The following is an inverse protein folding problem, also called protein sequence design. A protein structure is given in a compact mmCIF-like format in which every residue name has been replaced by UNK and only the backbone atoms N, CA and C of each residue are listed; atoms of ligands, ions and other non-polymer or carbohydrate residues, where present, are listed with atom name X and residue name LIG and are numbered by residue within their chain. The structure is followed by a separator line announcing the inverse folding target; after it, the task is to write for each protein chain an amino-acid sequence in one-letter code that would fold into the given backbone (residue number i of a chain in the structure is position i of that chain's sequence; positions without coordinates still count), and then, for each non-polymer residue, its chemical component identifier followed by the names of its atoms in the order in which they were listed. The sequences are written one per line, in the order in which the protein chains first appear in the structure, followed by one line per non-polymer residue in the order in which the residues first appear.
data_IF_652159875730
#
_entry.id   IF_652159875730
#
_cell.length_a   1.000
_cell.length_b   1.000
_cell.length_c   1.000
_cell.angle_alpha   90.00
_cell.angle_beta   90.00
_cell.angle_gamma   90.00
#
_symmetry.space_group_name_H-M   'P 1'
#
loop_
_entity.id
_entity.type
_entity.pdbx_description
1 polymer ?
#
# COMPACT_ATOMS: atom_id res chain seq x y z
N UNK A 1 5.93 6.69 0.83
CA UNK A 1 5.47 5.19 0.57
C UNK A 1 4.65 4.60 1.48
N UNK A 2 5.34 3.99 2.59
CA UNK A 2 4.93 3.16 3.62
C UNK A 2 3.93 3.61 4.51
N UNK A 3 4.19 4.90 5.00
CA UNK A 3 3.03 5.42 5.40
C UNK A 3 1.35 5.64 4.31
N UNK A 4 1.63 5.27 3.32
CA UNK A 4 0.45 5.26 2.64
C UNK A 4 -0.23 3.93 2.55
N UNK A 5 0.73 2.59 2.39
CA UNK A 5 0.34 1.47 2.39
C UNK A 5 -0.25 0.98 4.04
N UNK A 6 0.55 1.40 5.17
CA UNK A 6 0.11 1.59 6.21
C UNK A 6 -1.59 2.28 7.01
N UNK A 7 -1.56 3.26 5.96
CA UNK A 7 -3.00 3.79 6.21
C UNK A 7 -4.04 3.27 5.33
N UNK A 8 -3.94 1.99 4.53
CA UNK A 8 -4.82 0.67 4.23
C UNK A 8 -5.53 -0.07 4.97
N UNK A 9 -4.70 -0.41 5.81
CA UNK A 9 -5.49 -1.31 6.96
C UNK A 9 -6.70 -0.74 7.75
N UNK A 10 -7.43 -1.56 7.99
CA UNK A 10 -8.65 -1.17 8.44
C UNK A 10 -9.04 -1.87 9.82
N UNK A 11 -8.12 -2.66 10.05
CA UNK A 11 -8.47 -3.54 11.50
C UNK A 11 -7.35 -2.76 12.16
N UNK A 12 -7.86 -2.04 13.11
CA UNK A 12 -7.29 -1.59 14.65
C UNK A 12 -6.20 -2.35 14.89
N UNK A 13 -6.19 -3.33 15.31
CA UNK A 13 -5.33 -4.33 16.43
C UNK A 13 -4.65 -4.65 14.94
N UNK A 14 -4.42 -5.39 13.85
CA UNK A 14 -3.67 -5.54 12.75
C UNK A 14 -2.47 -4.26 12.38
N UNK A 15 -3.11 -3.17 12.39
CA UNK A 15 -3.02 -1.91 12.53
C UNK A 15 -1.84 -1.65 13.46
N UNK A 16 -1.91 -1.80 14.43
CA UNK A 16 -1.24 -1.15 15.91
C UNK A 16 0.21 -2.60 16.04
N UNK A 17 -0.37 -3.84 15.37
CA UNK A 17 0.79 -4.41 15.12
C UNK A 17 2.02 -4.45 14.32
N UNK A 18 1.15 -3.92 13.39
CA UNK A 18 2.88 -3.51 11.91
C UNK A 18 3.04 -2.13 12.36
N UNK A 19 2.92 -1.43 13.19
CA UNK A 19 3.24 -0.14 13.02
C UNK A 19 4.70 0.28 13.18
N UNK A 20 4.86 -0.76 14.10
CA UNK A 20 6.61 -0.93 14.65
C UNK A 20 7.15 -1.01 13.41
N UNK A 21 6.58 -2.35 12.74
CA UNK A 21 7.73 -3.02 11.61
C UNK A 21 7.36 -1.60 10.57
N UNK A 22 6.36 -1.14 10.50
CA UNK A 22 6.59 0.15 8.96
C UNK A 22 7.30 1.47 9.46
N UNK A 23 7.17 1.80 10.93
CA UNK A 23 8.01 2.45 11.41
C UNK A 23 10.18 2.08 10.84
N UNK A 24 10.19 0.65 11.76
CA UNK A 24 11.52 0.32 11.11
C UNK A 24 11.81 0.04 9.60
N UNK A 25 11.17 -0.13 8.79
CA UNK A 25 11.37 -0.49 7.32
C UNK A 25 11.75 1.05 7.04
N UNK A 26 11.00 2.08 7.49
CA UNK A 26 11.51 3.01 7.17
C UNK A 26 12.51 3.70 7.39
N UNK A 27 13.03 3.49 8.56
CA UNK A 27 14.56 4.28 9.28
C UNK A 27 15.07 2.94 8.24
N UNK A 28 15.50 2.10 8.61
CA UNK A 28 16.77 0.97 7.67
C UNK A 28 16.26 1.50 6.03
N UNK A 29 15.69 1.54 5.57
CA UNK A 29 15.41 2.61 4.31
C UNK A 29 16.12 3.76 3.86
N UNK A 30 16.03 4.29 5.39
CA UNK A 30 16.51 5.62 5.26
C UNK A 30 17.99 5.66 5.84
N UNK A 31 18.27 5.24 6.39
CA UNK A 31 19.65 4.54 7.02
C UNK A 31 20.40 3.89 5.65
N UNK A 32 19.79 2.44 5.01
CA UNK A 32 20.15 1.92 4.25
C UNK A 32 20.47 2.64 2.25
N UNK A 33 19.74 3.61 2.55
CA UNK A 33 19.59 4.11 1.07
C UNK A 33 18.69 3.67 0.10
N UNK A 34 18.49 1.96 0.68
CA UNK A 34 17.81 1.20 -0.29
C UNK A 34 16.22 0.83 -0.28
N UNK A 35 15.44 1.00 -0.93
CA UNK A 35 13.90 0.76 -1.14
C UNK A 35 13.81 -0.59 -2.07
N UNK A 36 14.80 -1.59 -2.56
CA UNK A 36 14.38 -3.03 -2.96
C UNK A 36 13.32 -3.52 -2.49
N UNK A 37 13.11 -4.20 -1.06
CA UNK A 37 12.29 -4.01 -0.80
C UNK A 37 10.98 -4.14 -0.80
N UNK A 38 11.04 -2.53 -0.52
CA UNK A 38 9.33 -2.11 -1.22
C UNK A 38 9.43 -1.86 -2.81
N UNK A 39 9.90 -1.53 -3.63
CA UNK A 39 9.78 -1.63 -4.92
C UNK A 39 9.11 -3.10 -5.38
N UNK A 40 10.10 -4.12 -4.97
CA UNK A 40 10.01 -5.40 -4.99
C UNK A 40 7.96 -5.62 -4.87
N UNK A 41 7.74 -5.41 -4.04
CA UNK A 41 6.25 -5.22 -3.46
C UNK A 41 5.42 -4.77 -4.32
N UNK A 42 5.96 -3.50 -4.52
CA UNK A 42 4.98 -2.55 -5.38
C UNK A 42 5.27 -3.00 -6.88
N UNK A 43 6.30 -3.57 -7.41
CA UNK A 43 6.12 -4.55 -8.55
C UNK A 43 5.21 -5.51 -8.74
N UNK A 44 5.07 -6.42 -7.87
CA UNK A 44 4.40 -7.65 -7.66
C UNK A 44 2.90 -6.97 -7.29
N UNK A 45 2.67 -6.60 -6.49
CA UNK A 45 1.39 -5.96 -5.79
C UNK A 45 0.56 -4.94 -6.59
N UNK A 46 1.25 -4.05 -6.83
CA UNK A 46 1.04 -2.59 -7.62
C UNK A 46 1.92 -1.51 -8.87
N UNK A 47 2.05 -2.56 -10.02
CA UNK A 47 2.37 -2.17 -10.97
C UNK A 47 2.20 -0.96 -11.43
N UNK A 48 1.09 -0.05 -11.71
CA UNK A 48 1.05 1.06 -11.72
C UNK A 48 1.60 1.91 -10.89
N UNK A 49 1.59 1.76 -9.36
CA UNK A 49 2.05 3.00 -8.71
C UNK A 49 4.00 2.65 -8.75
N UNK A 50 3.78 1.07 -9.26
CA UNK A 50 5.76 1.09 -9.58
C UNK A 50 5.88 2.26 -10.68
N UNK A 51 5.15 2.05 -11.53
CA UNK A 51 5.33 2.82 -12.78
C UNK A 51 5.65 4.73 -12.45
N UNK A 52 4.92 4.75 -11.76
CA UNK A 52 4.67 6.37 -10.96
C UNK A 52 5.77 6.55 -10.24
N UNK A 53 6.60 5.26 -9.73
CA UNK A 53 7.84 5.60 -8.56
C UNK A 53 8.30 5.94 -9.70
N UNK A 54 8.67 4.77 -10.78
CA UNK A 54 9.79 5.25 -11.92
C UNK A 54 10.25 6.34 -12.77
N UNK A 55 8.96 7.26 -12.71
CA UNK A 55 8.63 8.48 -13.65
C UNK A 55 9.13 9.34 -12.30
N UNK A 56 8.65 9.15 -10.82
CA UNK A 56 8.71 10.63 -10.25
C UNK A 56 10.45 10.87 -10.04
N UNK A 57 11.24 9.57 -9.56
CA UNK A 57 12.39 9.22 -9.38
C UNK A 57 13.41 9.67 -10.63
N UNK A 58 12.52 9.65 -11.67
CA UNK A 58 13.83 9.89 -13.57
C UNK A 58 12.95 11.59 -13.44
N UNK A 59 11.85 12.19 -12.31
CA UNK A 59 11.94 13.41 -12.94
C UNK A 59 12.55 14.04 -11.41
N UNK A 60 13.18 13.47 -10.67
CA UNK A 60 13.91 14.21 -9.15
C UNK A 60 15.27 14.05 -9.61
N UNK A 61 15.52 13.22 -10.10
CA UNK A 61 17.18 13.11 -10.78
C UNK A 61 17.12 14.44 -12.21
N UNK A 62 16.81 14.51 -12.57
CA UNK A 62 16.37 15.77 -13.66
C UNK A 62 16.41 16.93 -13.26
N UNK A 63 15.66 17.01 -11.90
CA UNK A 63 15.42 18.18 -11.33
C UNK A 63 16.95 18.51 -10.51
N UNK A 64 17.02 17.52 -9.79
CA UNK A 64 18.69 18.25 -9.47
C UNK A 64 19.87 18.20 -10.48
N UNK A 65 19.64 17.99 -11.44
CA UNK A 65 20.77 17.92 -12.35
C UNK A 65 20.62 19.65 -12.72
N UNK A 66 19.40 20.14 -13.51
CA UNK A 66 18.97 21.19 -13.91
C UNK A 66 19.28 22.15 -12.59
N UNK A 67 18.93 21.93 -11.44
CA UNK A 67 19.28 23.10 -10.11
C UNK A 67 20.79 22.81 -9.91
N UNK A 68 21.19 21.95 -10.60
CA UNK A 68 23.05 21.73 -10.06
C UNK A 68 23.48 21.34 -8.98
N UNK A 69 22.57 20.57 -8.46
CA UNK A 69 22.63 19.80 -6.99
C UNK A 69 23.08 18.40 -6.81
N UNK A 70 24.11 18.24 -6.91
CA UNK A 70 24.95 17.13 -6.68
C UNK A 70 24.88 16.74 -5.57
N UNK A 71 24.51 14.80 -5.23
CA UNK A 71 24.75 13.84 -4.12
C UNK A 71 26.00 13.32 -4.61
N UNK A 72 27.16 13.62 -4.00
CA UNK A 72 28.04 13.14 -3.81
C UNK A 72 28.31 12.25 -2.63
N UNK A 73 28.57 10.65 -2.74
CA UNK A 73 29.17 9.91 -1.66
C UNK A 73 30.60 9.57 -2.08
N UNK A 74 31.05 9.49 -0.63
CA UNK A 74 32.32 8.55 -0.61
C UNK A 74 32.12 7.07 -0.58
N UNK A 75 32.76 6.79 -1.80
CA UNK A 75 32.47 5.29 -1.46
C UNK A 75 33.73 4.48 -2.73
N UNK A 76 34.61 3.88 -1.72
CA UNK A 76 35.99 2.51 -2.34
C UNK A 76 35.74 1.25 -3.07
N UNK A 77 34.84 1.04 -3.36
CA UNK A 77 34.15 -0.19 -2.99
C UNK A 77 34.01 -0.26 -5.18
N UNK A 78 32.93 -1.24 -5.05
CA UNK A 78 32.26 -1.69 -6.74
C UNK A 78 31.04 -0.56 -7.05
N UNK A 79 31.43 0.31 -7.90
CA UNK A 79 30.07 1.15 -7.79
C UNK A 79 28.99 0.82 -8.85
N UNK A 80 28.98 -0.64 -8.70
CA UNK A 80 27.87 -1.39 -8.68
C UNK A 80 27.33 -1.90 -7.96
N UNK A 81 27.71 -1.48 -6.70
CA UNK A 81 27.44 -2.12 -4.95
C UNK A 81 26.66 -0.40 -4.39
N UNK A 82 27.02 0.76 -5.29
CA UNK A 82 27.07 1.67 -4.16
C UNK A 82 25.93 2.59 -4.18
N UNK A 83 25.32 2.85 -3.03
CA UNK A 83 23.99 3.23 -2.47
C UNK A 83 23.80 4.39 -2.50
N UNK A 84 24.22 5.52 -2.73
CA UNK A 84 24.37 6.86 -1.90
C UNK A 84 22.66 7.78 -1.83
N UNK A 85 22.92 8.17 -1.24
CA UNK A 85 21.15 8.98 -0.53
C UNK A 85 21.03 8.21 0.92
N UNK A 86 21.81 7.87 1.58
CA UNK A 86 21.82 7.47 3.12
C UNK A 86 21.23 8.98 3.51
N UNK A 87 20.67 9.03 4.93
CA UNK A 87 20.27 9.50 5.66
C UNK A 87 21.93 9.77 6.14
N UNK A 88 22.95 9.12 6.36
CA UNK A 88 24.71 9.45 6.97
C UNK A 88 25.46 10.31 5.96
N UNK A 89 24.96 9.90 4.60
CA UNK A 89 25.50 10.88 3.53
C UNK A 89 25.10 12.35 3.83
N UNK A 90 23.70 12.45 4.16
CA UNK A 90 23.28 13.95 4.27
C UNK A 90 24.14 14.57 5.77
N UNK A 91 24.77 13.48 6.56
CA UNK A 91 25.36 14.39 7.66
C UNK A 91 26.88 14.95 6.99
N UNK A 92 27.16 14.70 6.18
CA UNK A 92 28.32 15.26 5.33
C UNK A 92 28.39 16.32 4.96
N UNK A 93 26.77 16.79 4.12
CA UNK A 93 26.17 18.07 3.51
C UNK A 93 25.93 18.66 4.57
N UNK A 94 25.39 18.62 6.44
CA UNK A 94 25.25 19.32 6.87
C UNK A 94 26.51 19.95 7.29
N UNK A 95 27.53 18.83 7.79
CA UNK A 95 28.80 19.82 8.68
C UNK A 95 29.61 20.64 7.25
N UNK A 96 29.18 20.90 5.95
CA UNK A 96 29.66 21.59 5.05
C UNK A 96 29.28 22.76 4.63
N UNK A 97 29.23 23.84 5.34
CA UNK A 97 28.74 24.88 4.89
C UNK A 97 28.28 25.61 3.30
N UNK A 98 29.25 25.21 2.59
CA UNK A 98 29.49 24.70 0.98
C UNK A 98 28.01 24.27 0.80
N UNK A 99 28.28 23.26 1.18
CA UNK A 99 27.03 22.41 0.92
C UNK A 99 25.39 22.35 1.08
N UNK A 100 25.29 23.58 2.32
CA UNK A 100 24.12 23.66 3.23
C UNK A 100 23.07 24.15 2.13
N UNK A 101 23.18 24.55 1.06
CA UNK A 101 22.51 25.57 0.05
C UNK A 101 21.97 23.61 -0.59
N UNK A 102 22.46 22.93 -0.87
CA UNK A 102 21.78 21.76 -1.84
C UNK A 102 21.26 20.61 -0.67
N UNK A 103 21.75 21.27 0.63
CA UNK A 103 20.80 20.12 1.49
C UNK A 103 19.88 20.73 1.88
N UNK A 104 19.03 21.93 1.85
CA UNK A 104 17.87 22.79 1.81
C UNK A 104 17.08 22.03 0.56
N UNK A 105 17.83 22.44 -0.52
CA UNK A 105 16.98 21.63 -1.58
C UNK A 105 16.23 20.43 -1.44
N UNK A 106 17.22 19.23 -1.35
CA UNK A 106 17.22 18.16 -0.93
C UNK A 106 15.97 17.42 -0.05
N UNK A 107 16.25 18.67 0.93
CA UNK A 107 14.95 18.28 2.20
C UNK A 107 13.69 19.21 1.60
N UNK A 108 14.08 20.16 1.15
CA UNK A 108 12.45 20.67 0.46
C UNK A 108 11.86 19.65 -0.54
N UNK A 109 12.24 19.58 -1.69
CA UNK A 109 11.97 18.81 -2.66
C UNK A 109 12.10 17.17 -2.03
N UNK A 110 12.55 16.68 -1.15
CA UNK A 110 11.99 15.50 -0.47
C UNK A 110 10.83 15.84 0.26
N UNK A 111 10.47 16.84 0.71
CA UNK A 111 9.23 16.67 1.53
C UNK A 111 8.16 17.19 0.57
N UNK A 112 8.09 17.73 -0.43
CA UNK A 112 7.65 17.90 -1.26
C UNK A 112 7.15 16.83 -1.81
N UNK A 113 8.03 15.97 -2.54
CA UNK A 113 7.84 14.54 -2.99
C UNK A 113 7.74 13.52 -1.80
N UNK A 114 7.98 13.11 -1.10
CA UNK A 114 7.14 12.85 -0.28
C UNK A 114 5.61 13.03 0.21
N UNK A 115 5.37 14.16 0.18
CA UNK A 115 3.55 14.51 0.37
C UNK A 115 3.02 13.55 -1.10
N UNK A 116 3.19 14.20 -2.04
CA UNK A 116 2.85 13.37 -3.45
C UNK A 116 2.73 11.85 -3.28
N UNK A 117 4.40 11.23 -2.88
CA UNK A 117 4.16 9.41 -2.94
C UNK A 117 3.03 9.37 -1.70
N UNK A 118 2.63 9.93 -0.16
CA UNK A 118 2.12 9.83 0.39
C UNK A 118 0.09 9.85 -0.20
N UNK A 119 0.21 11.01 -1.04
CA UNK A 119 -1.22 11.30 -1.62
C UNK A 119 -1.53 9.94 -2.64
N UNK A 120 -0.35 10.11 -3.53
CA UNK A 120 -0.77 8.84 -4.60
C UNK A 120 -0.85 7.42 -3.61
N UNK A 121 -0.29 7.00 -3.42
CA UNK A 121 -0.03 5.65 -2.30
C UNK A 121 -1.42 5.63 -2.03
N UNK A 122 -1.82 6.43 -0.66
CA UNK A 122 -3.15 6.55 -0.57
C UNK A 122 -4.15 6.01 -1.75
N UNK A 123 -4.07 7.48 -2.63
CA UNK A 123 -5.32 7.37 -3.74
C UNK A 123 -5.01 5.84 -4.25
N UNK A 124 -3.87 5.37 -4.54
CA UNK A 124 -4.27 4.39 -5.84
C UNK A 124 -4.61 3.34 -4.91
N UNK A 125 -4.64 2.58 -3.41
CA UNK A 125 -4.71 1.40 -2.77
C UNK A 125 -6.90 1.64 -2.64
N UNK A 126 -6.76 3.31 -2.23
CA UNK A 126 -8.51 3.27 -1.98
C UNK A 126 -9.37 3.29 -3.33
N UNK A 127 -8.83 3.83 -4.13
CA UNK A 127 -10.05 3.86 -5.56
C UNK A 127 -9.02 3.71 -6.81
N UNK A 128 -7.60 3.85 -6.83
CA UNK A 128 -6.90 3.63 -8.57
C UNK A 128 -6.30 1.89 -8.81
N UNK A 129 -6.55 1.12 -8.03
CA UNK A 129 -6.45 -0.10 -8.02
C UNK A 129 -7.46 -0.97 -9.20
N UNK A 130 -7.81 -0.62 -9.87
CA UNK A 130 -8.75 -1.46 -10.73
C UNK A 130 -7.89 -1.54 -12.05
N UNK A 131 -7.85 -3.17 -12.82
CA UNK A 131 -7.17 -3.08 -14.38
C UNK A 131 -7.65 -1.82 -15.15
N UNK A 132 -7.00 -1.44 -15.89
CA UNK A 132 -7.03 -0.60 -17.25
C UNK A 132 -7.38 -1.38 -18.23
N UNK A 133 -7.89 -2.46 -18.23
CA UNK A 133 -8.96 -3.13 -19.34
C UNK A 133 -9.82 -4.11 -19.04
N UNK A 134 -10.48 -3.61 -17.77
CA UNK A 134 -11.98 -3.74 -17.46
C UNK A 134 -12.41 -2.74 -16.11
N UNK A 135 -13.33 -1.94 -16.70
CA UNK A 135 -13.59 -0.88 -15.69
C UNK A 135 -14.80 -1.67 -14.97
N UNK A 136 -15.45 -2.39 -15.31
CA UNK A 136 -16.49 -3.20 -14.38
C UNK A 136 -15.74 -4.08 -13.62
N UNK A 137 -14.54 -4.64 -13.18
CA UNK A 137 -13.78 -5.31 -12.57
C UNK A 137 -13.84 -5.56 -11.09
N UNK A 138 -14.31 -4.40 -10.53
CA UNK A 138 -14.43 -4.25 -9.17
C UNK A 138 -15.98 -4.56 -8.63
N UNK A 139 -17.25 -4.40 -9.47
CA UNK A 139 -18.33 -4.91 -9.70
C UNK A 139 -18.34 -6.46 -9.77
N UNK A 140 -18.10 -6.90 -10.26
CA UNK A 140 -18.12 -8.36 -10.99
C UNK A 140 -17.26 -9.33 -9.57
N UNK A 141 -15.69 -8.68 -9.34
CA UNK A 141 -15.58 -9.32 -7.78
C UNK A 141 -16.26 -8.99 -6.93
N UNK A 142 -17.10 -8.15 -6.25
CA UNK A 142 -17.75 -8.13 -5.59
C UNK A 142 -19.07 -8.78 -5.39
N UNK A 143 -19.69 -8.89 -6.36
CA UNK A 143 -20.67 -10.13 -6.90
C UNK A 143 -20.41 -11.44 -6.30
N UNK A 144 -19.14 -12.18 -6.93
CA UNK A 144 -18.94 -13.00 -6.76
C UNK A 144 -18.21 -13.35 -5.22
N UNK A 145 -17.67 -12.19 -4.54
CA UNK A 145 -17.13 -11.90 -3.33
C UNK A 145 -18.70 -12.24 -2.48
N UNK A 146 -19.59 -11.47 -2.65
CA UNK A 146 -20.78 -11.56 -1.82
C UNK A 146 -21.55 -12.52 -2.35
N UNK A 147 -21.59 -13.44 -3.66
CA UNK A 147 -22.39 -14.57 -3.67
C UNK A 147 -21.69 -15.60 -3.13
N UNK A 148 -20.32 -15.71 -3.07
CA UNK A 148 -19.67 -16.88 -2.20
C UNK A 148 -19.75 -16.75 -0.59
N UNK A 149 -19.79 -15.89 -0.03
CA UNK A 149 -19.49 -15.46 1.31
C UNK A 149 -21.29 -15.93 1.72
N UNK A 150 -22.03 -15.92 1.24
CA UNK A 150 -24.24 -15.86 1.15
C UNK A 150 -24.56 -14.75 1.47
N UNK A 151 -24.31 -14.01 0.98
CA UNK A 151 -24.83 -12.69 0.65
C UNK A 151 -24.25 -11.61 1.92
N UNK A 152 -24.76 -9.81 1.96
CA UNK A 152 -24.07 -9.41 2.53
C UNK A 152 -24.37 -9.42 4.38
N UNK A 153 -25.49 -10.26 4.76
CA UNK A 153 -26.12 -10.11 5.82
C UNK A 153 -25.50 -11.30 5.94
N UNK A 154 -24.89 -12.47 5.91
CA UNK A 154 -24.09 -13.57 5.97
C UNK A 154 -22.59 -12.61 6.87
N UNK A 155 -22.37 -11.93 6.28
CA UNK A 155 -20.68 -10.53 7.11
C UNK A 155 -21.08 -10.23 8.20
N UNK A 156 -20.30 -10.86 9.23
CA UNK A 156 -20.06 -10.35 10.38
C UNK A 156 -19.31 -9.14 10.86
N UNK A 157 -17.87 -9.49 10.35
CA UNK A 157 -16.97 -8.82 10.62
C UNK A 157 -16.02 -8.63 8.73
N UNK A 158 -15.76 -7.60 8.19
CA UNK A 158 -14.79 -7.52 7.59
C UNK A 158 -13.62 -6.52 7.50
N UNK A 159 -12.30 -6.64 6.87
CA UNK A 159 -11.31 -5.93 7.28
C UNK A 159 -10.16 -5.94 6.11
N UNK A 160 -10.11 -4.72 5.75
CA UNK A 160 -8.92 -4.79 4.75
C UNK A 160 -7.27 -4.56 4.98
N UNK A 161 -6.59 -5.32 4.46
CA UNK A 161 -4.95 -4.99 4.25
C UNK A 161 -4.59 -4.71 2.97
N UNK A 162 -3.77 -4.40 2.80
CA UNK A 162 -2.99 -3.81 0.74
C UNK A 162 -3.50 -4.55 0.04
N UNK A 163 -3.34 -6.19 0.42
CA UNK A 163 -3.23 -6.96 -0.79
C UNK A 163 -4.27 -8.37 -0.42
N UNK A 164 -4.67 -8.24 1.11
CA UNK A 164 -6.11 -9.18 1.83
C UNK A 164 -7.20 -8.31 2.25
N UNK A 165 -8.28 -9.37 1.42
CA UNK A 165 -9.79 -9.00 2.91
C UNK A 165 -9.83 -10.42 3.76
N UNK A 166 -10.02 -9.84 4.71
CA UNK A 166 -10.64 -10.96 5.71
C UNK A 166 -12.01 -10.77 6.01
N UNK A 167 -12.49 -11.45 6.30
CA UNK A 167 -14.17 -11.67 6.02
C UNK A 167 -14.47 -12.65 7.69
N UNK A 168 -15.06 -12.82 8.64
CA UNK A 168 -15.68 -13.11 9.21
C UNK A 168 -17.52 -13.35 8.94
N UNK A 169 -17.94 -14.41 8.91
CA UNK A 169 -19.43 -15.08 8.67
C UNK A 169 -20.30 -15.33 9.69
N UNK A 170 -21.36 -15.05 9.98
CA UNK A 170 -22.12 -16.05 11.13
C UNK A 170 -22.37 -17.25 10.65
N UNK A 171 -22.49 -17.74 9.56
CA UNK A 171 -22.99 -19.25 9.14
C UNK A 171 -21.70 -19.49 8.12
N UNK A 172 -21.21 -20.70 8.03
CA UNK A 172 -20.03 -20.92 7.30
C UNK A 172 -20.61 -22.33 6.59
N UNK A 173 -21.49 -22.64 6.45
CA UNK A 173 -22.35 -23.86 5.78
C UNK A 173 -22.72 -22.99 4.59
N UNK A 174 -22.99 -21.88 4.24
CA UNK A 174 -23.46 -21.34 3.20
C UNK A 174 -22.27 -21.06 2.23
N UNK A 175 -20.81 -20.83 3.06
CA UNK A 175 -19.79 -20.45 1.88
C UNK A 175 -19.54 -21.27 0.39
N UNK A 176 -19.45 -20.70 -0.18
CA UNK A 176 -19.14 -21.08 -1.20
C UNK A 176 -17.78 -20.69 -2.55
N UNK A 177 -16.77 -20.65 -2.05
CA UNK A 177 -15.54 -19.73 -2.85
C UNK A 177 -15.19 -20.74 -3.89
N UNK A 178 -16.27 -21.61 -4.78
CA UNK A 178 -16.27 -22.34 -5.87
C UNK A 178 -16.85 -20.93 -6.84
N UNK A 179 -17.61 -20.17 -6.55
CA UNK A 179 -18.22 -18.99 -7.08
C UNK A 179 -17.26 -17.97 -7.40
N UNK A 180 -15.73 -17.65 -6.76
CA UNK A 180 -14.75 -17.00 -7.24
C UNK A 180 -13.90 -17.62 -7.87
N UNK A 181 -13.70 -16.57 -9.29
CA UNK A 181 -12.51 -17.44 -10.10
C UNK A 181 -11.32 -17.13 -9.70
N UNK A 182 -10.54 -18.17 -9.84
CA UNK A 182 -8.89 -18.15 -9.64
C UNK A 182 -8.09 -16.92 -9.69
N UNK A 183 -8.64 -16.34 -10.88
CA UNK A 183 -7.76 -15.31 -11.40
C UNK A 183 -8.07 -14.38 -10.27
N UNK A 184 -8.73 -14.01 -9.84
CA UNK A 184 -9.33 -12.52 -8.69
C UNK A 184 -8.46 -12.88 -7.65
N UNK A 185 -8.63 -14.49 -7.03
CA UNK A 185 -8.04 -14.55 -5.74
C UNK A 185 -6.75 -15.63 -5.67
N UNK A 186 -6.06 -15.02 -5.15
CA UNK A 186 -4.63 -16.13 -5.32
C UNK A 186 -4.34 -17.09 -4.49
N UNK A 187 -5.29 -16.80 -2.97
CA UNK A 187 -4.97 -17.70 -2.19
C UNK A 187 -6.49 -17.20 -1.32
N UNK A 188 -6.97 -18.05 -0.71
CA UNK A 188 -7.75 -18.26 0.46
C UNK A 188 -7.22 -19.14 1.59
N UNK A 189 -7.09 -18.56 3.43
CA UNK A 189 -7.07 -19.16 3.96
C UNK A 189 -7.80 -18.88 5.12
N UNK A 190 -8.43 -20.31 6.02
CA UNK A 190 -9.03 -20.40 7.32
C UNK A 190 -7.88 -19.77 8.47
N UNK A 191 -8.32 -18.84 8.71
CA UNK A 191 -7.77 -18.09 9.85
C UNK A 191 -8.68 -18.29 11.26
N UNK A 192 -8.14 -18.02 12.68
CA UNK A 192 -8.90 -17.94 13.99
C UNK A 192 -9.81 -16.40 13.77
N UNK A 193 -9.47 -15.57 12.60
CA UNK A 193 -10.37 -14.52 12.74
C UNK A 193 -11.54 -14.37 11.53
N UNK A 194 -11.63 -15.42 11.16
CA UNK A 194 -12.56 -15.85 9.72
C UNK A 194 -11.19 -16.26 8.35
N UNK A 195 -11.92 -16.46 7.44
CA UNK A 195 -11.05 -16.32 6.38
C UNK A 195 -10.44 -15.13 5.40
N UNK A 196 -8.88 -15.41 4.98
CA UNK A 196 -8.65 -14.22 4.25
C UNK A 196 -8.64 -14.70 2.99
N UNK A 197 -9.02 -13.69 1.99
CA UNK A 197 -9.04 -13.05 0.43
C UNK A 197 -7.41 -13.19 0.47
N UNK A 198 -7.04 -13.34 -0.70
CA UNK A 198 -5.77 -12.16 -1.05
C UNK A 198 -6.22 -11.88 -2.91
N UNK A 199 -6.91 -10.74 -2.58
CA UNK A 199 -7.40 -9.91 -3.62
C UNK A 199 -6.25 -8.84 -4.48
N UNK A 200 -5.50 -8.98 -3.75
CA UNK A 200 -4.12 -7.93 -4.24
C UNK A 200 -4.22 -6.42 -3.90
N UNK A 201 -3.71 -5.66 -4.80
CA UNK A 201 -4.41 -4.40 -4.34
C UNK A 201 -5.73 -3.75 -4.09
N UNK A 202 -6.58 -4.38 -5.12
CA UNK A 202 -8.36 -3.89 -4.59
C UNK A 202 -8.72 -4.34 -3.43
N UNK A 203 -8.19 -4.75 -2.38
CA UNK A 203 -8.65 -5.61 -1.32
C UNK A 203 -9.41 -4.49 -0.74
N UNK A 204 -8.74 -2.90 -0.47
CA UNK A 204 -9.35 -1.96 0.24
C UNK A 204 -10.80 -1.73 -0.39
N UNK A 205 -10.81 -1.23 -1.81
CA UNK A 205 -11.73 -0.74 -2.24
C UNK A 205 -12.83 -2.04 -2.37
N UNK A 206 -13.12 -3.00 -2.90
CA UNK A 206 -13.80 -4.43 -1.96
C UNK A 206 -14.77 -4.26 -1.09
N UNK A 207 -13.46 -3.65 0.28
CA UNK A 207 -14.00 -3.08 1.26
C UNK A 207 -14.76 -2.23 1.85
N UNK A 208 -14.35 -1.37 1.02
CA UNK A 208 -15.15 0.08 1.20
C UNK A 208 -16.84 -0.04 0.25
N UNK A 209 -16.68 -0.52 -0.46
CA UNK A 209 -18.01 -1.09 -1.54
C UNK A 209 -18.98 -1.90 -0.61
N UNK A 210 -18.70 -3.16 0.13
CA UNK A 210 -19.22 -3.86 0.94
C UNK A 210 -19.28 -3.08 2.40
N UNK A 211 -18.77 -2.12 3.02
CA UNK A 211 -19.18 -1.01 3.90
C UNK A 211 -20.00 -0.32 3.43
N UNK A 212 -20.20 0.02 2.27
CA UNK A 212 -21.02 1.28 1.79
C UNK A 212 -22.72 0.88 1.75
N UNK A 213 -22.66 -0.63 1.12
CA UNK A 213 -23.73 -1.59 1.23
C UNK A 213 -24.36 -2.11 2.27
N UNK A 214 -23.33 -2.10 3.47
CA UNK A 214 -24.03 -2.49 4.64
C UNK A 214 -24.63 -1.32 5.11
N UNK A 215 -24.23 0.37 5.34
CA UNK A 215 -25.08 0.80 5.36
C UNK A 215 -25.80 1.62 4.70
N UNK A 216 -26.79 0.62 3.93
CA UNK A 216 -27.77 0.90 3.29
C UNK A 216 -28.76 -0.05 3.40
N UNK A 217 -28.61 -1.08 4.24
CA UNK A 217 -29.32 -1.70 5.08
C UNK A 217 -30.34 -1.04 5.74
N UNK A 218 -31.80 -1.26 5.93
CA UNK A 218 -32.06 -0.74 6.96
C UNK A 218 -31.80 -1.50 8.17
N UNK A 219 -31.56 -0.50 9.37
CA UNK A 219 -31.19 -1.32 10.36
C UNK A 219 -32.38 -2.10 11.24
N UNK A 220 -32.43 -3.69 11.10
CA UNK A 220 -33.50 -4.70 11.28
C UNK A 220 -32.50 -4.68 12.92
N UNK A 221 -33.66 -3.73 13.63
CA UNK A 221 -33.76 -3.51 14.92
C UNK A 221 -33.75 -4.98 15.53
N UNK A 222 -32.33 -5.73 15.77
CA UNK A 222 -32.52 -6.93 16.87
C UNK A 222 -33.36 -6.31 17.98
N UNK A 223 -34.02 -6.76 18.14
CA UNK A 223 -34.94 -6.55 19.73
C UNK A 223 -34.57 -7.54 20.02
N UNK A 224 -33.64 -7.63 21.10
CA UNK A 224 -33.64 -8.49 22.00
C UNK A 224 -34.44 -9.12 23.23
N UNK A 225 -35.21 -10.38 22.89
CA UNK A 225 -35.54 -11.26 23.77
C UNK A 225 -34.91 -12.04 24.56
#
# INVERSE_FOLDING_TARGET
MLAGIYGVYTDKMERRRYRLFFILAGLVSAISGTLLPLEIFLLVSAPLLFFFHLLMTGSIFALFEALNVYLGYTFSGNPLTATPGSIIDMIVYWRNVDLMKSLLIIVLVGSITGLLYLAATTYYFRKGAVNLVDVNELEHRLGAFLASVGGIDNIRMIHAAPTKLTVQVYDRSVIDFSKIHHYDVSRIVETRAGYSLSYGAPSHMLWEEVMKLKKQLPIVETKSA
#
